data_IF_250757543774
#
_entry.id   IF_250757543774
#
_cell.length_a   1.000
_cell.length_b   1.000
_cell.length_c   1.000
_cell.angle_alpha   90.00
_cell.angle_beta   90.00
_cell.angle_gamma   90.00
#
_symmetry.space_group_name_H-M   'P 1'
#
loop_
_entity.id
_entity.type
_entity.pdbx_description
1 polymer ?
#
# COMPACT_ATOMS: atom_id res chain seq x y z
N UNK A 1 -20.94 18.94 -8.64
CA UNK A 1 -20.16 18.90 -7.89
C UNK A 1 -18.87 17.46 -8.31
N UNK A 2 -17.46 17.05 -7.69
CA UNK A 2 -17.22 16.04 -8.07
C UNK A 2 -17.60 14.86 -7.80
N UNK A 3 -18.84 14.26 -7.39
CA UNK A 3 -19.73 13.36 -6.94
C UNK A 3 -20.80 13.45 -8.06
N UNK A 4 -21.09 14.68 -9.25
CA UNK A 4 -21.75 14.12 -10.25
C UNK A 4 -20.71 14.53 -11.48
N UNK A 5 -19.80 15.67 -11.62
CA UNK A 5 -18.96 16.22 -12.61
C UNK A 5 -17.77 15.11 -12.60
N UNK A 6 -17.34 14.01 -11.64
CA UNK A 6 -15.77 13.49 -11.60
C UNK A 6 -14.92 14.43 -11.21
N UNK A 7 -13.80 13.64 -11.29
CA UNK A 7 -12.79 13.79 -10.38
C UNK A 7 -12.11 15.73 -11.26
N UNK A 8 -11.61 16.39 -9.95
CA UNK A 8 -11.19 17.85 -10.48
C UNK A 8 -9.93 18.17 -9.64
N UNK A 9 -8.95 18.79 -10.30
CA UNK A 9 -7.68 18.90 -10.49
C UNK A 9 -7.58 20.41 -10.24
N UNK A 10 -6.41 20.15 -9.18
CA UNK A 10 -6.22 21.83 -7.94
C UNK A 10 -4.80 22.09 -8.77
N UNK A 11 -4.45 23.00 -9.08
CA UNK A 11 -3.42 23.44 -9.89
C UNK A 11 -2.90 24.77 -8.85
N UNK A 12 -1.67 24.35 -8.64
CA UNK A 12 -0.92 25.57 -7.93
C UNK A 12 0.35 25.79 -8.73
N UNK A 13 0.46 27.09 -9.33
CA UNK A 13 1.58 27.89 -10.27
C UNK A 13 1.74 26.99 -11.38
N UNK A 14 0.21 26.32 -12.05
CA UNK A 14 0.15 25.66 -13.29
C UNK A 14 0.89 24.79 -13.33
N UNK A 15 1.20 23.96 -11.96
CA UNK A 15 1.37 22.32 -12.04
C UNK A 15 0.06 21.99 -11.12
N UNK A 16 0.15 20.64 -11.14
CA UNK A 16 -0.99 20.31 -10.70
C UNK A 16 -0.55 19.75 -9.36
N UNK A 17 -1.35 20.03 -8.41
CA UNK A 17 -1.12 19.91 -6.79
C UNK A 17 -2.06 18.72 -6.25
N UNK A 18 -3.26 18.81 -6.39
CA UNK A 18 -4.27 17.83 -5.47
C UNK A 18 -5.22 17.56 -6.76
N UNK A 19 -6.19 16.44 -6.41
CA UNK A 19 -7.40 16.08 -6.79
C UNK A 19 -8.38 16.10 -5.72
N UNK A 20 -9.50 16.51 -5.93
CA UNK A 20 -10.90 16.25 -5.52
C UNK A 20 -11.26 15.22 -6.21
N UNK A 21 -11.80 13.88 -5.18
CA UNK A 21 -12.72 13.18 -5.62
C UNK A 21 -13.95 12.97 -4.78
N UNK A 22 -15.36 12.16 -5.00
CA UNK A 22 -15.96 11.35 -4.60
C UNK A 22 -15.58 10.69 -3.26
N UNK A 23 -15.99 10.55 -2.69
CA UNK A 23 -15.74 9.56 -1.20
C UNK A 23 -15.92 8.15 -1.70
N UNK A 24 -16.75 7.80 -2.37
CA UNK A 24 -16.69 6.57 -3.31
C UNK A 24 -15.75 5.93 -4.04
N UNK A 25 -15.28 7.18 -4.96
CA UNK A 25 -14.28 7.02 -5.91
C UNK A 25 -12.85 6.58 -4.94
N UNK A 26 -12.89 7.48 -4.03
CA UNK A 26 -11.66 7.38 -2.82
C UNK A 26 -11.13 6.33 -2.67
N UNK A 27 -12.66 5.67 -2.14
CA UNK A 27 -12.60 4.23 -1.39
C UNK A 27 -12.44 3.61 -1.99
N UNK A 28 -13.22 3.63 -3.58
CA UNK A 28 -12.77 2.50 -4.47
C UNK A 28 -11.68 2.30 -4.71
N UNK A 29 -10.13 3.13 -5.23
CA UNK A 29 -9.15 3.55 -5.36
C UNK A 29 -7.91 2.93 -3.56
N UNK A 30 -8.63 3.79 -3.03
CA UNK A 30 -7.60 3.39 -1.50
C UNK A 30 -7.88 2.12 -0.77
N UNK A 31 -9.37 1.05 -1.40
CA UNK A 31 -9.44 -0.35 -0.56
C UNK A 31 -9.08 -1.89 -1.13
N UNK A 32 -7.74 -2.35 0.26
CA UNK A 32 -7.37 -3.29 -0.44
C UNK A 32 -7.96 -4.35 -1.00
N UNK A 33 -7.06 -4.44 -2.20
CA UNK A 33 -7.92 -5.87 -3.28
C UNK A 33 -8.18 -7.12 -2.75
N UNK A 34 -7.26 -7.36 -1.24
CA UNK A 34 -7.43 -8.87 -0.48
C UNK A 34 -7.06 -8.38 1.01
N UNK A 35 -7.22 -8.43 1.86
CA UNK A 35 -6.92 -8.42 3.31
C UNK A 35 -5.31 -9.41 3.46
N UNK A 36 -4.55 -9.05 4.63
CA UNK A 36 -3.04 -9.73 4.61
C UNK A 36 -3.43 -10.90 4.86
N UNK A 37 -4.03 -11.19 5.76
CA UNK A 37 -4.14 -13.10 5.96
C UNK A 37 -4.51 -13.95 4.81
N UNK A 38 -5.34 -13.12 3.91
CA UNK A 38 -5.53 -13.69 3.08
C UNK A 38 -4.31 -14.16 1.57
N UNK A 39 -4.08 -12.95 1.82
CA UNK A 39 -2.86 -13.24 0.97
C UNK A 39 -1.83 -13.95 1.16
N UNK A 40 -1.55 -14.25 2.40
CA UNK A 40 -0.69 -15.21 3.07
C UNK A 40 -1.32 -16.61 2.94
N UNK A 41 -2.32 -16.82 3.32
CA UNK A 41 -3.23 -17.99 3.22
C UNK A 41 -3.45 -18.13 1.70
N UNK A 42 -3.11 -17.90 0.74
CA UNK A 42 -3.24 -17.81 -1.14
C UNK A 42 -1.87 -17.71 -1.30
N UNK A 43 -0.60 -17.44 -0.98
CA UNK A 43 0.88 -17.13 -1.24
C UNK A 43 1.23 -18.81 -1.51
N UNK A 44 1.73 -19.23 -3.00
CA UNK A 44 2.19 -20.57 -3.29
C UNK A 44 3.39 -20.57 -2.63
N UNK A 45 3.94 -19.57 -1.16
CA UNK A 45 4.85 -19.93 -0.36
C UNK A 45 3.86 -20.67 1.18
N UNK A 46 2.84 -21.18 0.99
CA UNK A 46 1.89 -21.75 2.21
C UNK A 46 2.70 -22.65 2.54
N UNK A 47 3.02 -23.26 3.67
CA UNK A 47 3.08 -24.46 4.06
C UNK A 47 4.77 -24.86 3.75
N UNK A 48 5.42 -23.62 2.92
CA UNK A 48 6.83 -23.54 3.33
C UNK A 48 7.63 -23.41 4.94
N UNK A 49 8.37 -24.88 5.02
CA UNK A 49 9.18 -24.08 6.24
C UNK A 49 9.96 -23.09 6.41
N UNK A 50 10.19 -22.45 7.64
CA UNK A 50 10.62 -21.22 7.57
C UNK A 50 11.34 -21.18 8.84
N UNK A 51 12.75 -21.16 8.80
CA UNK A 51 13.24 -20.84 10.25
C UNK A 51 12.88 -19.48 10.97
N UNK A 52 12.14 -19.79 11.70
CA UNK A 52 11.90 -18.26 12.62
C UNK A 52 12.27 -17.88 13.77
N UNK A 53 13.77 -18.56 13.96
CA UNK A 53 14.76 -18.20 15.30
C UNK A 53 15.39 -17.09 14.60
N UNK A 54 15.63 -16.05 15.64
CA UNK A 54 15.93 -14.97 15.70
C UNK A 54 17.07 -14.71 15.40
N UNK A 55 17.42 -13.98 14.38
CA UNK A 55 18.76 -13.43 13.58
C UNK A 55 19.17 -12.59 14.84
N UNK A 56 20.58 -12.92 15.64
CA UNK A 56 21.63 -12.41 16.58
C UNK A 56 22.41 -11.41 15.78
N UNK A 57 22.51 -11.94 14.66
CA UNK A 57 23.85 -11.03 13.90
C UNK A 57 23.46 -9.70 13.88
N UNK A 58 24.29 -8.81 13.80
CA UNK A 58 24.48 -7.50 13.62
C UNK A 58 24.14 -7.06 12.52
N UNK A 59 23.45 -5.96 12.34
CA UNK A 59 23.06 -5.40 10.51
C UNK A 59 24.09 -4.67 9.71
N UNK A 60 25.39 -4.53 10.65
CA UNK A 60 26.37 -4.04 9.88
C UNK A 60 27.38 -4.94 10.67
N UNK A 61 28.28 -5.19 10.10
CA UNK A 61 29.60 -5.82 9.85
C UNK A 61 30.59 -5.22 11.44
N UNK A 62 30.81 -5.67 11.86
CA UNK A 62 31.49 -5.03 13.40
C UNK A 62 32.97 -5.81 13.33
N UNK A 63 34.04 -5.23 12.69
CA UNK A 63 35.76 -5.70 12.92
C UNK A 63 35.85 -5.19 14.57
N UNK A 64 36.53 -5.93 15.14
CA UNK A 64 36.53 -6.42 16.44
C UNK A 64 37.92 -6.10 16.60
#
# INVERSE_FOLDING_TARGET
MAADEGPQIINIRGKSAAIILSMEEYNRLTTPKTRLTDFFKNSPLRGLELNLERNNDFTRKLEL
#
